data_IF_854137564856
#
_entry.id   IF_854137564856
#
_cell.length_a   1.000
_cell.length_b   1.000
_cell.length_c   1.000
_cell.angle_alpha   90.00
_cell.angle_beta   90.00
_cell.angle_gamma   90.00
#
_symmetry.space_group_name_H-M   'P 1'
#
loop_
_entity.id
_entity.type
_entity.pdbx_description
1 polymer ?
#
# COMPACT_ATOMS: atom_id res chain seq x y z
N UNK A 1 -2.82 29.94 28.43
CA UNK A 1 -3.23 28.56 28.38
C UNK A 1 -3.76 28.12 27.18
N UNK A 2 -4.84 29.41 26.52
CA UNK A 2 -5.48 29.29 24.80
C UNK A 2 -4.55 28.80 23.86
N UNK A 3 -3.26 29.09 24.09
CA UNK A 3 -1.94 28.59 23.03
C UNK A 3 -1.82 27.32 23.08
N UNK A 4 -2.04 26.46 23.98
CA UNK A 4 -1.90 25.23 24.76
C UNK A 4 -2.93 24.62 24.54
N UNK A 5 -4.05 24.98 24.32
CA UNK A 5 -5.24 24.48 23.88
C UNK A 5 -5.49 24.51 22.56
N UNK A 6 -5.34 25.40 21.29
CA UNK A 6 -4.91 25.25 20.13
C UNK A 6 -4.03 24.30 19.91
N UNK A 7 -2.80 23.85 20.40
CA UNK A 7 -1.82 22.99 20.09
C UNK A 7 -2.06 21.84 20.34
N UNK A 8 -2.94 21.66 21.33
CA UNK A 8 -3.58 20.31 21.67
C UNK A 8 -4.68 19.83 20.51
N UNK A 9 -5.51 20.84 20.33
CA UNK A 9 -6.58 20.90 19.52
C UNK A 9 -6.06 20.45 17.82
N UNK A 10 -4.75 21.13 17.64
CA UNK A 10 -4.09 20.67 16.08
C UNK A 10 -3.35 19.26 16.27
N UNK A 11 -3.02 19.10 17.26
CA UNK A 11 -2.55 17.51 17.36
C UNK A 11 -3.90 16.49 17.47
N UNK A 12 -4.70 16.63 17.99
CA UNK A 12 -6.15 15.99 17.54
C UNK A 12 -6.40 15.93 16.39
N UNK A 13 -6.62 17.02 16.08
CA UNK A 13 -6.99 17.13 14.39
C UNK A 13 -5.90 16.22 13.43
N UNK A 14 -4.67 16.34 13.25
CA UNK A 14 -3.57 15.77 12.94
C UNK A 14 -3.74 14.14 13.20
N UNK A 15 -3.71 13.66 14.05
CA UNK A 15 -4.19 12.55 14.56
C UNK A 15 -5.24 11.94 13.94
N UNK A 16 -6.25 12.57 14.39
CA UNK A 16 -7.52 12.42 13.52
C UNK A 16 -7.66 11.96 11.85
N UNK A 17 -6.87 12.85 10.95
CA UNK A 17 -6.73 12.74 9.57
C UNK A 17 -5.77 10.99 8.95
N UNK A 18 -4.82 10.47 10.20
CA UNK A 18 -3.95 9.95 9.68
C UNK A 18 -5.07 8.45 9.91
N UNK A 19 -6.20 8.13 9.97
CA UNK A 19 -6.97 7.28 9.95
C UNK A 19 -7.06 6.42 8.64
N UNK A 20 -6.10 6.39 7.65
CA UNK A 20 -6.48 6.18 6.32
C UNK A 20 -5.11 5.57 5.73
N UNK A 21 -4.25 5.14 6.99
CA UNK A 21 -2.27 4.65 6.98
C UNK A 21 -1.85 3.99 8.17
N UNK A 22 -3.30 3.34 7.95
CA UNK A 22 -2.76 1.88 9.10
C UNK A 22 -2.29 0.64 7.56
N UNK A 23 -0.78 1.32 7.76
CA UNK A 23 0.27 0.70 6.45
C UNK A 23 0.45 -0.68 6.81
N UNK A 24 -0.70 -1.13 6.35
CA UNK A 24 -0.93 -2.87 6.25
C UNK A 24 0.59 -3.44 6.05
N UNK A 25 1.07 -3.95 7.00
CA UNK A 25 3.20 -3.98 6.40
C UNK A 25 3.54 -4.56 4.63
N UNK A 26 2.44 -5.10 4.56
CA UNK A 26 2.43 -5.67 2.90
C UNK A 26 2.50 -4.56 1.77
N UNK A 27 1.30 -3.17 1.41
CA UNK A 27 0.75 -2.66 0.99
C UNK A 27 1.42 -2.77 -0.11
N UNK A 28 2.60 -1.75 0.35
CA UNK A 28 3.70 -0.74 -0.77
C UNK A 28 4.93 -1.80 -0.79
N UNK A 29 5.11 -2.80 0.11
CA UNK A 29 5.88 -4.15 -0.22
C UNK A 29 5.40 -4.88 -1.54
N UNK A 30 4.00 -5.15 -1.68
CA UNK A 30 3.37 -5.84 -2.93
C UNK A 30 3.61 -4.81 -4.31
N UNK A 31 3.53 -3.93 -3.85
CA UNK A 31 3.65 -2.96 -4.87
C UNK A 31 5.16 -2.38 -5.54
N UNK A 32 6.00 -2.53 -4.66
CA UNK A 32 7.46 -2.62 -4.83
C UNK A 32 8.23 -3.88 -5.27
N UNK A 33 7.72 -5.25 -4.96
CA UNK A 33 8.06 -6.58 -5.38
C UNK A 33 7.55 -6.38 -6.90
N UNK A 34 6.22 -6.28 -7.02
CA UNK A 34 5.51 -6.38 -8.40
C UNK A 34 6.41 -5.82 -9.20
N UNK A 35 6.35 -4.41 -9.28
CA UNK A 35 6.88 -3.69 -10.34
C UNK A 35 8.09 -3.65 -10.07
N UNK A 36 9.36 -3.99 -9.10
CA UNK A 36 10.87 -4.38 -9.86
C UNK A 36 10.86 -5.80 -10.30
N UNK A 37 9.57 -6.68 -10.35
CA UNK A 37 9.48 -7.30 -11.06
C UNK A 37 9.98 -8.18 -12.67
N UNK A 38 9.08 -6.71 -12.82
CA UNK A 38 9.12 -6.90 -14.29
C UNK A 38 10.66 -6.43 -14.52
N UNK A 39 11.62 -5.87 -14.39
CA UNK A 39 12.89 -5.87 -14.86
C UNK A 39 13.94 -7.24 -14.83
N UNK A 40 13.33 -7.98 -14.15
CA UNK A 40 13.67 -9.54 -14.32
C UNK A 40 13.16 -10.56 -15.46
N UNK A 41 11.98 -9.71 -15.91
CA UNK A 41 11.61 -10.73 -16.66
C UNK A 41 12.54 -10.80 -18.13
N UNK A 42 12.48 -11.96 -18.95
CA UNK A 42 12.75 -12.11 -20.48
C UNK A 42 12.17 -11.30 -21.33
N UNK A 43 13.53 -10.56 -22.14
CA UNK A 43 13.25 -9.39 -23.07
C UNK A 43 11.95 -9.35 -24.53
N UNK A 44 11.73 -10.88 -24.43
CA UNK A 44 9.96 -11.32 -25.18
C UNK A 44 8.72 -10.69 -24.63
N UNK A 45 9.37 -10.50 -23.23
CA UNK A 45 7.91 -10.42 -22.44
C UNK A 45 7.56 -9.00 -22.10
N UNK A 46 7.71 -8.11 -23.05
CA UNK A 46 7.43 -6.50 -23.07
C UNK A 46 6.29 -6.25 -22.83
N UNK A 47 5.98 -6.98 -23.22
CA UNK A 47 4.20 -6.52 -22.28
C UNK A 47 4.03 -6.05 -21.05
N UNK A 48 4.75 -6.72 -20.15
CA UNK A 48 4.71 -6.41 -18.82
C UNK A 48 5.35 -4.91 -18.38
N UNK A 49 6.28 -4.75 -19.35
CA UNK A 49 6.51 -3.13 -19.29
C UNK A 49 6.14 -1.85 -19.36
N UNK A 50 4.94 -2.50 -20.47
CA UNK A 50 3.86 -1.64 -21.07
C UNK A 50 2.49 -1.79 -20.43
N UNK A 51 2.79 -2.57 -18.52
CA UNK A 51 2.05 -2.66 -17.96
C UNK A 51 1.95 -2.50 -16.56
N UNK A 52 3.33 -2.10 -15.93
CA UNK A 52 4.07 -1.87 -15.21
C UNK A 52 3.20 -1.46 -13.96
N UNK A 53 2.27 -0.02 -14.20
CA UNK A 53 2.01 0.39 -13.54
C UNK A 53 0.52 0.08 -12.81
N UNK A 54 0.07 -0.52 -13.77
CA UNK A 54 -1.47 -1.41 -13.57
C UNK A 54 -0.62 -2.70 -12.32
N UNK A 55 0.30 -3.59 -13.15
CA UNK A 55 0.94 -4.47 -12.07
C UNK A 55 1.19 -4.05 -10.42
N UNK A 56 1.65 -2.77 -10.99
CA UNK A 56 2.13 -1.88 -9.43
C UNK A 56 0.56 -1.54 -9.01
N UNK A 57 -0.32 -1.00 -9.14
CA UNK A 57 -1.72 -0.68 -8.29
C UNK A 57 -2.15 -1.91 -8.55
N UNK A 58 -2.57 -2.86 -8.91
CA UNK A 58 -3.46 -3.96 -8.64
C UNK A 58 -2.56 -5.15 -7.79
N UNK A 59 -1.43 -5.04 -7.56
CA UNK A 59 -0.72 -5.91 -6.31
C UNK A 59 -1.05 -6.53 -5.24
N UNK A 60 -2.17 -4.88 -4.82
CA UNK A 60 -3.02 -5.37 -3.22
C UNK A 60 -4.18 -5.88 -3.77
N UNK A 61 -4.88 -5.57 -4.49
CA UNK A 61 -6.50 -6.62 -4.46
C UNK A 61 -6.80 -7.43 -3.76
N UNK A 62 -5.62 -8.50 -3.72
CA UNK A 62 -6.07 -9.56 -3.08
C UNK A 62 -6.60 -9.89 -1.40
N UNK A 63 -6.03 -7.74 -1.15
CA UNK A 63 -5.76 -7.87 0.42
C UNK A 63 -6.93 -6.97 0.80
N UNK A 64 -8.37 -6.26 -0.03
CA UNK A 64 -9.61 -5.59 -0.42
C UNK A 64 -10.30 -6.50 0.28
N UNK A 65 -10.42 -7.61 0.46
CA UNK A 65 -11.82 -8.74 0.86
C UNK A 65 -11.99 -7.96 2.52
N UNK A 66 -12.98 -8.72 2.87
CA UNK A 66 -13.93 -8.35 4.03
C UNK A 66 -12.92 -9.70 5.31
N UNK A 67 -11.86 -10.37 4.31
CA UNK A 67 -10.98 -11.11 5.65
C UNK A 67 -9.58 -10.67 5.39
N UNK A 68 -8.88 -9.78 5.57
CA UNK A 68 -7.81 -9.30 4.79
C UNK A 68 -7.05 -10.58 5.20
N UNK A 69 -5.93 -11.07 4.51
CA UNK A 69 -4.80 -11.50 4.73
C UNK A 69 -5.16 -13.31 5.12
N UNK A 70 -6.54 -13.73 5.58
CA UNK A 70 -7.11 -15.24 5.89
C UNK A 70 -6.47 -16.00 4.80
N UNK A 71 -6.81 -15.76 3.60
CA UNK A 71 -6.10 -16.70 2.83
C UNK A 71 -5.26 -16.56 2.35
N UNK A 72 -3.89 -15.86 2.84
CA UNK A 72 -2.64 -15.49 2.38
C UNK A 72 -1.45 -16.78 3.13
N UNK A 73 -1.43 -17.76 3.72
CA UNK A 73 -1.16 -18.35 4.18
C UNK A 73 -1.28 -19.96 3.29
N UNK A 74 -0.33 -20.43 2.96
CA UNK A 74 0.17 -21.75 2.75
C UNK A 74 1.53 -22.81 3.43
N UNK A 75 1.90 -23.68 3.38
CA UNK A 75 2.95 -24.32 4.52
C UNK A 75 3.63 -24.89 3.11
#
# INVERSE_FOLDING_TARGET
MMKRLLFIALLVVFSCMQQDTLYAWGWETHRYINENAVDYLPSDMGVFENNREYIRLHSTDPDIDDLPGYYHYID
#
